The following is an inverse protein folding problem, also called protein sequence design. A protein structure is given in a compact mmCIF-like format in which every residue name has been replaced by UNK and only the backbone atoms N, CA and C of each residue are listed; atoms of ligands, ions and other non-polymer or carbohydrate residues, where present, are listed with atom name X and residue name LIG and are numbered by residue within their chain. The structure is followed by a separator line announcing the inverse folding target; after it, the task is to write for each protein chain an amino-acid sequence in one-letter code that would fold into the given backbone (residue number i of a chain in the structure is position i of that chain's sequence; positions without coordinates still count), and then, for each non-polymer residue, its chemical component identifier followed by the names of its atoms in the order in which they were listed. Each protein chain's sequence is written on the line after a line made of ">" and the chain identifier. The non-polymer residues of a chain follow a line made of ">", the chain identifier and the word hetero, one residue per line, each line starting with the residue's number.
data_IF_260853605577
#
_entry.id   IF_260853605577
#
_cell.length_a   1.000
_cell.length_b   1.000
_cell.length_c   1.000
_cell.angle_alpha   90.00
_cell.angle_beta   90.00
_cell.angle_gamma   90.00
#
_symmetry.space_group_name_H-M   'P 1'
#
loop_
_entity.id
_entity.type
_entity.pdbx_description
1 polymer ?
#
# COMPACT_ATOMS: atom_id res chain seq x y z
N UNK A 1 -12.66 6.85 3.30
CA UNK A 1 -13.05 5.45 3.05
C UNK A 1 -11.70 5.26 3.70
N UNK A 2 -11.45 4.28 3.99
CA UNK A 2 -10.48 3.12 5.16
C UNK A 2 -9.19 3.05 4.25
N UNK A 3 -9.69 2.24 2.96
CA UNK A 3 -8.64 2.88 1.54
C UNK A 3 -8.85 2.81 0.64
N UNK A 4 -7.99 3.42 -0.07
CA UNK A 4 -8.08 4.05 -1.74
C UNK A 4 -6.69 3.87 -2.31
N UNK A 5 -7.21 3.98 -3.34
CA UNK A 5 -6.30 3.50 -4.56
C UNK A 5 -6.39 4.75 -5.48
N UNK A 6 -5.28 5.67 -5.97
CA UNK A 6 -5.38 5.90 -6.60
C UNK A 6 -4.82 6.17 -8.31
N UNK A 7 -5.66 5.70 -8.85
CA UNK A 7 -5.58 5.17 -10.48
C UNK A 7 -5.41 5.60 -11.38
N UNK A 8 -4.32 5.58 -12.31
CA UNK A 8 -4.61 6.58 -13.43
C UNK A 8 -3.95 6.02 -14.72
N UNK A 9 -4.65 6.35 -15.54
CA UNK A 9 -4.53 5.14 -16.90
C UNK A 9 -4.19 3.52 -16.81
N UNK A 10 -4.65 3.43 -15.97
CA UNK A 10 -4.63 1.63 -15.83
C UNK A 10 -3.23 1.88 -14.98
N UNK A 11 -2.70 2.32 -13.98
CA UNK A 11 -1.60 2.36 -13.74
C UNK A 11 -1.90 2.97 -11.81
N UNK A 12 -1.52 1.73 -10.92
CA UNK A 12 -1.73 2.29 -9.61
C UNK A 12 -0.43 3.41 -9.22
N UNK A 13 -0.50 4.82 -8.54
CA UNK A 13 0.32 5.42 -8.45
C UNK A 13 0.39 5.68 -6.86
N UNK A 14 -0.95 5.35 -6.22
CA UNK A 14 -0.88 5.52 -4.97
C UNK A 14 -1.93 4.85 -4.05
N UNK A 15 -1.19 4.26 -2.75
CA UNK A 15 -2.67 3.16 -1.97
C UNK A 15 -2.48 3.99 -0.70
N UNK A 16 -3.74 4.39 -0.44
CA UNK A 16 -3.63 5.18 0.78
C UNK A 16 -4.69 4.58 2.10
N UNK A 17 -3.81 3.82 2.81
CA UNK A 17 -4.39 3.32 3.95
C UNK A 17 -4.94 3.46 5.17
N UNK A 18 -6.18 4.15 5.38
CA UNK A 18 -6.80 4.99 6.83
C UNK A 18 -6.05 4.80 7.91
N UNK A 19 -5.80 5.28 8.90
CA UNK A 19 -5.21 4.71 10.34
C UNK A 19 -6.91 4.26 10.75
N UNK A 20 -7.61 4.32 10.54
CA UNK A 20 -9.05 3.92 11.10
C UNK A 20 -9.06 2.33 10.24
N UNK A 21 -8.57 1.53 9.57
CA UNK A 21 -8.40 0.74 9.26
C UNK A 21 -8.06 -0.53 10.17
N UNK A 22 -9.17 -1.71 10.37
CA UNK A 22 -8.77 -1.80 11.64
C UNK A 22 -9.55 -3.05 11.80
N UNK A 23 -9.79 -3.91 10.54
CA UNK A 23 -10.74 -4.82 9.75
C UNK A 23 -9.86 -6.44 10.31
N UNK A 24 -10.62 -7.22 10.64
CA UNK A 24 -10.29 -8.89 11.17
C UNK A 24 -9.25 -9.45 10.38
N UNK A 25 -8.23 -10.25 10.12
CA UNK A 25 -7.43 -11.04 9.85
C UNK A 25 -6.56 -10.44 8.50
N UNK A 26 -6.14 -10.93 7.78
CA UNK A 26 -4.72 -10.34 7.10
C UNK A 26 -5.49 -9.88 5.28
N UNK A 27 -4.68 -8.66 5.44
CA UNK A 27 -5.43 -7.65 4.19
C UNK A 27 -4.06 -7.22 3.52
N UNK A 28 -3.89 -7.65 2.35
CA UNK A 28 -3.16 -6.98 1.68
C UNK A 28 -3.63 -5.85 0.33
N UNK A 29 -3.00 -4.76 0.31
CA UNK A 29 -3.38 -3.81 -0.86
C UNK A 29 -3.17 -3.71 -1.94
N UNK A 30 -2.33 -4.38 -2.29
CA UNK A 30 -1.27 -4.07 -3.25
C UNK A 30 -1.23 -5.49 -4.61
N UNK A 31 -1.31 -5.43 -5.47
CA UNK A 31 -1.06 -6.51 -6.20
C UNK A 31 0.09 -7.76 -6.02
N UNK A 32 0.14 -8.75 -6.13
CA UNK A 32 1.19 -9.78 -6.13
C UNK A 32 2.52 -9.27 -6.77
N UNK A 33 2.26 -8.49 -8.24
CA UNK A 33 3.22 -8.68 -9.21
C UNK A 33 3.91 -7.22 -8.53
N UNK A 34 3.32 -6.34 -7.33
CA UNK A 34 4.34 -5.59 -7.26
C UNK A 34 5.36 -5.55 -6.08
N UNK A 35 6.31 -5.16 -6.83
CA UNK A 35 8.22 -4.94 -5.95
C UNK A 35 7.84 -4.79 -4.48
N UNK A 36 7.03 -4.70 -3.95
CA UNK A 36 6.56 -3.92 -2.85
C UNK A 36 5.17 -4.10 -2.42
N UNK A 37 5.13 -5.10 -1.22
CA UNK A 37 3.83 -5.39 -0.42
C UNK A 37 3.43 -4.43 0.20
N UNK A 38 2.11 -4.23 0.67
CA UNK A 38 2.07 -3.72 1.40
C UNK A 38 0.45 -4.17 2.41
N UNK A 39 0.48 -5.35 3.45
CA UNK A 39 -0.04 -6.17 4.24
C UNK A 39 -0.34 -5.14 5.76
N UNK A 40 -1.95 -5.48 5.81
CA UNK A 40 -2.18 -5.61 7.32
C UNK A 40 -3.02 -6.70 7.94
N UNK A 41 -2.36 -6.66 9.07
CA UNK A 41 -2.42 -8.22 10.03
C UNK A 41 -3.05 -7.81 11.22
N UNK A 42 -4.34 -8.21 11.79
CA UNK A 42 -5.09 -8.34 12.85
C UNK A 42 -5.58 -9.76 12.89
N UNK A 43 -4.68 -10.14 14.71
CA UNK A 43 -5.55 -11.63 14.81
C UNK A 43 -5.75 -11.10 16.05
N UNK A 44 -7.07 -12.10 16.00
CA UNK A 44 -7.35 -12.37 17.90
C UNK A 44 -6.19 -12.40 18.80
N UNK A 45 -6.67 -11.96 19.73
CA UNK A 45 -5.78 -12.46 21.51
C UNK A 45 -5.49 -14.27 20.99
N UNK A 46 -3.95 -14.85 21.06
CA UNK A 46 -3.72 -16.53 21.38
C UNK A 46 -3.69 -16.87 20.02
N UNK A 47 -3.29 -15.80 18.58
CA UNK A 47 -3.53 -16.80 17.37
C UNK A 47 -1.97 -16.98 17.33
N UNK A 48 -1.48 -18.12 16.78
CA UNK A 48 0.05 -18.52 16.41
C UNK A 48 0.36 -17.95 15.02
N UNK A 49 0.88 -17.87 14.32
CA UNK A 49 1.43 -17.62 13.30
C UNK A 49 2.16 -18.58 12.71
N UNK A 50 1.72 -19.36 12.21
CA UNK A 50 2.20 -20.87 11.95
C UNK A 50 4.08 -20.68 11.22
N UNK A 51 5.24 -21.25 12.08
CA UNK A 51 6.63 -21.10 10.57
C UNK A 51 6.11 -21.36 9.59
N UNK A 52 6.99 -20.07 8.75
CA UNK A 52 7.15 -20.19 7.01
C UNK A 52 8.21 -19.62 6.36
N UNK A 53 7.73 -20.58 5.30
CA UNK A 53 9.38 -19.41 3.97
C UNK A 53 8.44 -18.64 3.22
N UNK A 54 9.12 -17.99 2.24
CA UNK A 54 9.10 -16.76 1.64
C UNK A 54 9.40 -17.83 0.67
N UNK A 55 9.24 -18.07 -0.55
CA UNK A 55 9.66 -18.44 -1.68
C UNK A 55 10.41 -17.21 -2.49
N UNK A 56 11.44 -17.76 -3.26
CA UNK A 56 12.22 -17.38 -4.12
C UNK A 56 11.45 -17.18 -5.64
N UNK A 57 10.75 -15.72 -5.61
CA UNK A 57 10.21 -14.86 -6.87
C UNK A 57 11.00 -13.99 -7.03
N UNK A 58 11.53 -14.14 -8.38
CA UNK A 58 12.11 -12.89 -9.09
C UNK A 58 11.24 -11.96 -8.90
N UNK A 59 11.79 -10.99 -8.75
CA UNK A 59 11.46 -9.32 -8.74
C UNK A 59 12.14 -8.42 -9.63
N UNK A 60 11.17 -7.65 -10.88
CA UNK A 60 12.23 -6.81 -11.04
C UNK A 60 11.77 -5.22 -10.43
N UNK A 61 12.84 -4.27 -10.39
CA UNK A 61 12.40 -2.98 -9.29
C UNK A 61 12.96 -2.20 -10.46
N UNK A 62 12.12 -1.22 -11.13
CA UNK A 62 12.15 -0.33 -12.49
C UNK A 62 12.34 0.49 -11.91
N UNK A 63 11.98 1.22 -10.10
CA UNK A 63 11.77 2.16 -9.68
C UNK A 63 12.09 2.01 -8.38
N UNK A 64 12.00 3.41 -7.45
CA UNK A 64 12.18 3.17 -6.17
C UNK A 64 10.66 3.58 -5.90
N UNK A 65 10.57 3.01 -4.78
CA UNK A 65 8.96 2.83 -4.09
C UNK A 65 9.33 3.82 -2.99
N UNK A 66 8.10 4.31 -2.30
CA UNK A 66 8.06 5.51 -1.20
C UNK A 66 7.26 4.96 -0.37
N UNK A 67 7.40 4.76 0.95
CA UNK A 67 6.39 4.44 2.18
C UNK A 67 6.45 6.01 3.13
N UNK A 68 4.99 6.74 3.06
CA UNK A 68 4.94 7.95 4.22
C UNK A 68 3.99 7.37 5.10
N UNK A 69 4.79 6.82 6.30
CA UNK A 69 4.16 6.15 7.60
C UNK A 69 3.47 7.89 8.45
N UNK A 70 2.48 8.33 8.50
CA UNK A 70 2.23 9.46 9.20
C UNK A 70 1.66 9.29 10.47
N UNK A 71 2.45 9.47 11.23
CA UNK A 71 2.55 9.14 13.60
C UNK A 71 1.71 10.17 13.95
N UNK A 72 1.67 11.29 13.26
CA UNK A 72 0.85 12.39 13.86
C UNK A 72 0.51 13.19 12.51
N UNK A 73 -0.22 13.92 12.79
CA UNK A 73 -0.59 15.26 11.84
C UNK A 73 -1.29 15.12 10.76
N UNK A 74 -1.30 15.91 9.53
CA UNK A 74 -2.13 15.56 7.95
C UNK A 74 -1.39 15.70 7.52
N UNK A 75 -1.15 15.00 6.02
CA UNK A 75 -0.26 15.55 5.08
C UNK A 75 -1.38 15.59 3.86
N UNK A 76 -1.50 17.02 2.92
CA UNK A 76 -1.71 17.02 1.49
C UNK A 76 -0.69 16.18 0.40
N UNK A 77 -1.23 16.06 -0.55
CA UNK A 77 -0.48 15.11 -1.57
C UNK A 77 -1.28 15.15 -3.13
N UNK A 78 -0.49 15.94 -3.61
CA UNK A 78 -0.37 16.29 -4.70
C UNK A 78 0.36 15.39 -5.97
N UNK A 79 -0.89 14.69 -6.39
CA UNK A 79 -0.43 13.58 -7.99
C UNK A 79 -0.17 14.38 -9.35
N UNK A 80 0.60 13.81 -9.79
CA UNK A 80 1.00 14.15 -11.67
C UNK A 80 1.03 13.39 -12.15
N UNK A 81 0.99 13.05 -13.50
CA UNK A 81 1.13 11.92 -14.10
C UNK A 81 2.69 12.35 -14.65
N UNK A 82 3.26 11.03 -15.48
CA UNK A 82 4.81 11.38 -15.99
C UNK A 82 4.75 12.36 -17.28
N UNK A 83 4.13 13.09 -17.60
CA UNK A 83 4.30 14.45 -18.12
C UNK A 83 4.43 16.02 -17.04
N UNK A 84 3.99 15.33 -15.85
CA UNK A 84 4.43 16.61 -14.89
C UNK A 84 2.76 17.30 -14.81
N UNK A 85 1.60 16.65 -15.36
CA UNK A 85 0.13 17.52 -15.28
C UNK A 85 0.03 17.02 -14.26
N UNK A 86 -0.78 18.24 -13.57
CA UNK A 86 -1.55 18.11 -12.04
C UNK A 86 -2.86 17.20 -12.17
N UNK A 87 -3.07 16.03 -11.65
CA UNK A 87 -4.10 14.85 -11.48
C UNK A 87 -4.81 15.58 -10.69
N UNK A 88 -4.69 15.42 -9.06
CA UNK A 88 -5.70 15.60 -7.86
C UNK A 88 -4.46 15.87 -7.04
N UNK A 89 -5.90 16.76 -5.93
CA UNK A 89 -4.96 16.11 -4.36
C UNK A 89 -5.88 15.34 -3.43
N UNK A 90 -5.41 14.74 -2.64
CA UNK A 90 -5.45 14.22 -1.58
C UNK A 90 -4.99 15.26 0.24
#
# INVERSE_FOLDING_TARGET
>A
MLVENIDHEGTTIAIIVSCRFNEEGIHFFTPDDFSQQLGFMKHPTGKVIEPHVHNAVAREVHYTNEVLFIRKGKLRIDFYDEQQRYLKSR
#
